data_IF_810811449885
#
_entry.id   IF_810811449885
#
_cell.length_a   1.000
_cell.length_b   1.000
_cell.length_c   1.000
_cell.angle_alpha   90.00
_cell.angle_beta   90.00
_cell.angle_gamma   90.00
#
_symmetry.space_group_name_H-M   'P 1'
#
loop_
_entity.id
_entity.type
_entity.pdbx_description
1 polymer ?
#
# COMPACT_ATOMS: atom_id res chain seq x y z
N UNK A 1 -18.46 22.33 -15.87
CA UNK A 1 -17.08 21.98 -15.48
C UNK A 1 -16.52 20.84 -15.29
N UNK A 2 -15.73 19.96 -15.99
CA UNK A 2 -15.25 18.69 -15.75
C UNK A 2 -14.59 18.48 -15.37
N UNK A 3 -13.27 19.83 -14.49
CA UNK A 3 -12.51 19.24 -13.64
C UNK A 3 -12.62 18.99 -11.89
N UNK A 4 -13.70 19.24 -11.85
CA UNK A 4 -14.01 19.22 -10.12
C UNK A 4 -14.49 17.71 -10.02
N UNK A 5 -14.99 16.67 -11.49
CA UNK A 5 -15.25 15.62 -10.44
C UNK A 5 -14.06 14.40 -11.02
N UNK A 6 -13.18 15.17 -10.99
CA UNK A 6 -11.77 14.08 -11.49
C UNK A 6 -10.80 14.43 -10.23
N UNK A 7 -11.11 15.62 -9.66
CA UNK A 7 -10.41 16.10 -8.00
C UNK A 7 -10.55 15.27 -7.45
N UNK A 8 -12.45 15.61 -7.24
CA UNK A 8 -12.92 14.98 -6.60
C UNK A 8 -12.56 13.31 -6.08
N UNK A 9 -12.68 12.60 -7.31
CA UNK A 9 -12.47 11.02 -7.34
C UNK A 9 -10.53 10.75 -6.93
N UNK A 10 -10.08 11.99 -7.01
CA UNK A 10 -8.72 11.84 -6.98
C UNK A 10 -8.52 11.90 -5.55
N UNK A 11 -9.40 13.11 -4.58
CA UNK A 11 -9.05 12.94 -3.56
C UNK A 11 -9.86 11.86 -2.37
N UNK A 12 -10.90 10.97 -2.90
CA UNK A 12 -11.41 9.76 -2.05
C UNK A 12 -10.61 8.48 -2.11
N UNK A 13 -10.11 8.90 -3.61
CA UNK A 13 -8.70 7.53 -3.82
C UNK A 13 -7.88 7.69 -2.40
N UNK A 14 -7.51 9.18 -2.35
CA UNK A 14 -6.34 9.33 -1.43
C UNK A 14 -6.71 8.84 -0.22
N UNK A 15 -8.05 9.53 0.28
CA UNK A 15 -8.55 9.07 1.80
C UNK A 15 -9.07 7.45 1.62
N UNK A 16 -9.41 6.97 1.05
CA UNK A 16 -9.47 5.54 1.30
C UNK A 16 -8.09 4.60 1.14
N UNK A 17 -7.58 4.65 0.52
CA UNK A 17 -5.92 4.77 0.45
C UNK A 17 -5.14 4.84 1.70
N UNK A 18 -5.27 6.29 2.63
CA UNK A 18 -5.05 6.68 3.66
C UNK A 18 -5.70 5.68 4.72
N UNK A 19 -6.84 5.35 4.94
CA UNK A 19 -7.75 4.42 5.63
C UNK A 19 -7.04 2.96 5.49
N UNK A 20 -7.09 2.59 4.16
CA UNK A 20 -6.60 1.46 4.23
C UNK A 20 -5.09 0.81 4.51
N UNK A 21 -4.20 1.92 4.46
CA UNK A 21 -2.82 1.73 4.90
C UNK A 21 -2.69 1.91 6.51
N UNK A 22 -3.67 2.88 7.29
CA UNK A 22 -3.97 2.57 8.73
C UNK A 22 -4.53 1.07 9.29
N UNK A 23 -5.10 0.64 8.54
CA UNK A 23 -5.73 -0.46 8.36
C UNK A 23 -4.57 -1.93 8.43
N UNK A 24 -3.78 -1.57 7.26
CA UNK A 24 -3.22 -2.73 7.02
C UNK A 24 -1.87 -2.53 8.35
N UNK A 25 -1.31 -1.73 8.84
CA UNK A 25 -0.79 -1.23 9.73
C UNK A 25 -1.37 -1.44 11.18
N UNK A 26 -2.42 -1.55 11.54
CA UNK A 26 -3.26 -2.41 13.08
C UNK A 26 -3.39 -4.07 12.54
N UNK A 27 -3.48 -4.28 11.57
CA UNK A 27 -3.53 -5.51 10.96
C UNK A 27 -2.54 -6.16 11.37
N UNK A 28 -1.20 -5.51 10.94
CA UNK A 28 -0.17 -6.25 11.35
C UNK A 28 0.53 -6.63 12.61
N UNK A 29 -0.25 -5.48 13.72
CA UNK A 29 -0.08 -5.24 14.99
C UNK A 29 -0.51 -6.11 15.71
N UNK A 30 -1.46 -6.48 15.25
CA UNK A 30 -3.14 -7.26 15.89
C UNK A 30 -2.26 -8.80 15.43
N UNK A 31 -2.28 -9.45 14.65
CA UNK A 31 -1.26 -10.77 13.90
C UNK A 31 -0.17 -11.28 14.38
N UNK A 32 0.85 -10.21 15.23
CA UNK A 32 1.81 -10.30 15.66
C UNK A 32 1.48 -10.67 17.20
N UNK A 33 0.77 -9.86 17.74
CA UNK A 33 0.34 -9.66 19.14
C UNK A 33 -0.52 -10.83 19.59
N UNK A 34 -1.64 -11.21 18.63
CA UNK A 34 -2.70 -12.58 18.91
C UNK A 34 -2.08 -13.53 18.46
N UNK A 35 -1.50 -14.12 17.69
CA UNK A 35 -1.36 -14.87 16.39
C UNK A 35 -2.42 -15.39 15.46
N UNK A 36 -2.26 -16.30 14.86
CA UNK A 36 -3.37 -17.03 14.20
C UNK A 36 -3.99 -15.75 13.08
N UNK A 37 -5.02 -16.46 12.51
CA UNK A 37 -5.84 -15.83 11.69
C UNK A 37 -6.93 -14.67 12.17
N UNK A 38 -7.38 -13.59 12.27
CA UNK A 38 -8.09 -12.89 12.71
C UNK A 38 -9.34 -12.85 12.07
N UNK A 39 -10.62 -12.64 12.43
CA UNK A 39 -11.76 -13.01 12.16
C UNK A 39 -12.14 -11.89 10.80
N UNK A 40 -11.57 -10.84 10.68
CA UNK A 40 -11.94 -10.07 9.76
C UNK A 40 -10.12 -9.69 8.98
N UNK A 41 -9.09 -10.56 8.87
CA UNK A 41 -7.87 -9.86 8.46
C UNK A 41 -6.95 -11.80 8.46
N UNK A 42 -7.26 -11.90 7.37
CA UNK A 42 -6.68 -13.38 7.05
C UNK A 42 -4.61 -13.23 7.43
N UNK A 43 -4.14 -13.70 6.58
CA UNK A 43 -2.43 -13.56 6.89
C UNK A 43 -2.28 -12.57 6.14
N UNK A 44 -1.95 -11.50 6.77
CA UNK A 44 -1.25 -9.80 6.38
C UNK A 44 -0.38 -10.22 6.42
N UNK A 45 0.45 -10.77 7.80
CA UNK A 45 1.71 -10.30 7.90
C UNK A 45 2.57 -11.62 6.80
N UNK A 46 2.45 -12.90 6.42
CA UNK A 46 2.59 -13.82 5.60
C UNK A 46 1.96 -13.45 4.24
N UNK A 47 1.35 -12.62 3.48
CA UNK A 47 1.19 -11.54 2.51
C UNK A 47 2.39 -11.19 2.08
N UNK A 48 2.10 -10.19 3.14
CA UNK A 48 3.88 -9.24 3.30
C UNK A 48 4.94 -9.52 2.74
N UNK A 49 5.26 -10.76 3.50
CA UNK A 49 6.46 -11.20 3.68
C UNK A 49 6.72 -11.58 2.25
N UNK A 50 5.38 -12.54 2.12
CA UNK A 50 5.40 -13.38 0.49
C UNK A 50 6.16 -11.93 -0.70
N UNK A 51 5.18 -10.97 -0.44
CA UNK A 51 5.88 -10.34 -1.31
C UNK A 51 7.26 -9.19 -1.67
N UNK A 52 7.92 -9.27 -0.42
CA UNK A 52 8.97 -8.56 0.13
C UNK A 52 10.16 -9.62 -0.50
N UNK A 53 9.54 -11.53 0.00
CA UNK A 53 10.46 -12.25 -0.63
C UNK A 53 10.70 -12.34 -2.17
N UNK A 54 9.23 -12.25 -3.20
CA UNK A 54 9.39 -12.27 -4.13
C UNK A 54 10.13 -10.83 -5.01
N UNK A 55 9.88 -9.74 -4.61
CA UNK A 55 10.86 -8.83 -5.00
C UNK A 55 12.16 -8.94 -4.50
N UNK A 56 13.07 -9.71 -3.71
CA UNK A 56 14.38 -10.16 -3.11
C UNK A 56 14.70 -11.36 -4.07
N UNK A 57 13.36 -11.99 -4.78
CA UNK A 57 13.88 -13.21 -5.60
C UNK A 57 14.40 -12.49 -6.85
N UNK A 58 13.31 -11.39 -7.16
CA UNK A 58 13.72 -10.32 -8.78
C UNK A 58 14.21 -9.33 -7.81
N UNK A 59 15.09 -9.40 -7.80
CA UNK A 59 15.68 -7.95 -6.84
C UNK A 59 16.23 -6.28 -7.57
N UNK A 60 16.47 -7.46 -9.23
CA UNK A 60 16.69 -5.78 -10.20
C UNK A 60 15.58 -5.46 -10.15
N UNK A 61 13.97 -6.55 -10.97
CA UNK A 61 12.80 -5.71 -11.66
C UNK A 61 12.08 -4.95 -9.97
N UNK A 62 12.76 -5.64 -9.22
CA UNK A 62 11.68 -5.16 -7.40
C UNK A 62 11.78 -3.73 -7.21
N UNK A 63 13.44 -3.17 -7.97
CA UNK A 63 13.64 -2.01 -7.45
C UNK A 63 13.50 -1.14 -8.99
N UNK A 64 14.00 -1.80 -10.08
CA UNK A 64 12.97 -0.50 -10.65
C UNK A 64 11.56 -0.50 -10.76
N UNK A 65 10.71 -1.41 -9.76
CA UNK A 65 9.18 -0.95 -9.85
C UNK A 65 9.38 -0.20 -8.52
N UNK A 66 10.14 -0.16 -7.93
CA UNK A 66 10.25 0.95 -6.51
C UNK A 66 10.51 2.31 -6.92
N UNK A 67 11.94 2.37 -8.33
CA UNK A 67 11.98 3.48 -8.53
C UNK A 67 10.88 4.35 -9.26
N UNK A 68 10.11 3.46 -9.98
CA UNK A 68 9.01 4.20 -10.63
C UNK A 68 8.23 4.46 -9.93
N UNK A 69 7.36 4.00 -8.80
CA UNK A 69 6.37 3.78 -7.88
C UNK A 69 6.99 5.55 -7.06
N UNK A 70 8.50 5.42 -6.64
CA UNK A 70 8.76 6.90 -5.91
C UNK A 70 8.80 8.10 -6.79
N UNK A 71 9.28 7.83 -8.14
CA UNK A 71 9.35 9.00 -9.48
C UNK A 71 7.69 9.36 -9.41
N UNK A 72 6.94 8.18 -9.45
CA UNK A 72 5.07 8.99 -9.56
C UNK A 72 4.72 9.80 -8.62
N UNK A 73 5.21 9.20 -7.06
CA UNK A 73 4.59 9.75 -5.84
C UNK A 73 5.55 11.61 -6.12
N UNK A 74 6.73 11.54 -6.31
CA UNK A 74 7.83 12.89 -6.50
C UNK A 74 6.94 13.97 -7.93
N UNK A 75 6.75 13.01 -8.95
CA UNK A 75 5.93 14.27 -9.88
C UNK A 75 4.22 14.46 -9.18
N UNK A 76 4.36 13.95 -7.90
CA UNK A 76 3.41 14.62 -7.64
C UNK A 76 2.94 16.21 -6.69
N UNK A 77 4.24 16.41 -6.66
CA UNK A 77 4.54 17.46 -5.99
C UNK A 77 4.50 18.96 -7.19
N UNK A 78 3.46 19.50 -7.43
CA UNK A 78 4.36 20.36 -8.14
C UNK A 78 3.89 21.35 -7.31
N UNK A 79 4.91 22.16 -7.33
CA UNK A 79 5.06 24.01 -6.59
C UNK A 79 3.93 25.10 -7.45
#
# INVERSE_FOLDING_TARGET
MPGSVIETIKKWIGQITELGLLLIALAIVLQILIGGNLAFFDDVVGNLTALIAALGDNGLVGLIAIGIIMWLFAKRSPG
#
